data_IF_585323273682
#
_entry.id   IF_585323273682
#
_cell.length_a   1.000
_cell.length_b   1.000
_cell.length_c   1.000
_cell.angle_alpha   90.00
_cell.angle_beta   90.00
_cell.angle_gamma   90.00
#
_symmetry.space_group_name_H-M   'P 1'
#
loop_
_entity.id
_entity.type
_entity.pdbx_description
1 polymer ?
#
# COMPACT_ATOMS: atom_id res chain seq x y z
N UNK A 1 -11.64 -18.57 7.88
CA UNK A 1 -12.17 -17.69 6.96
C UNK A 1 -12.61 -18.45 5.76
N UNK A 2 -14.49 -18.52 6.10
CA UNK A 2 -14.79 -18.57 5.00
C UNK A 2 -14.51 -18.16 3.08
N UNK A 3 -14.90 -18.82 2.24
CA UNK A 3 -14.85 -18.41 1.01
C UNK A 3 -15.30 -16.76 0.84
N UNK A 4 -16.16 -16.20 1.27
CA UNK A 4 -16.38 -14.88 1.30
C UNK A 4 -15.02 -13.59 1.97
N UNK A 5 -14.42 -14.35 2.60
CA UNK A 5 -13.22 -13.88 3.42
C UNK A 5 -12.47 -13.90 2.71
N UNK A 6 -11.62 -14.96 1.75
CA UNK A 6 -10.72 -15.30 1.34
C UNK A 6 -10.92 -14.32 -0.38
N UNK A 7 -12.17 -14.18 -1.04
CA UNK A 7 -12.67 -13.48 -1.83
C UNK A 7 -12.25 -12.02 -1.57
N UNK A 8 -12.69 -11.80 -0.52
CA UNK A 8 -12.84 -10.10 -0.08
C UNK A 8 -10.78 -9.53 -0.37
N UNK A 9 -10.60 -10.78 0.68
CA UNK A 9 -9.01 -10.29 0.52
C UNK A 9 -7.99 -10.77 -0.74
N UNK A 10 -8.52 -10.93 -1.96
CA UNK A 10 -7.89 -11.27 -2.86
C UNK A 10 -8.50 -10.02 -3.71
N UNK A 11 -9.88 -9.76 -3.73
CA UNK A 11 -10.41 -8.38 -4.55
C UNK A 11 -9.83 -7.04 -3.99
N UNK A 12 -9.23 -7.11 -2.88
CA UNK A 12 -9.06 -5.74 -2.15
C UNK A 12 -7.31 -5.75 -2.69
N UNK A 13 -6.72 -6.62 -2.30
CA UNK A 13 -5.24 -6.60 -2.77
C UNK A 13 -4.53 -6.51 -3.82
N UNK A 14 -5.58 -7.36 -5.20
CA UNK A 14 -5.23 -7.34 -6.33
C UNK A 14 -5.74 -5.97 -7.22
N UNK A 15 -6.75 -5.23 -6.37
CA UNK A 15 -7.34 -3.99 -7.10
C UNK A 15 -5.82 -2.67 -6.34
N UNK A 16 -4.88 -2.94 -5.42
CA UNK A 16 -4.12 -2.52 -5.66
C UNK A 16 -2.98 -2.36 -6.62
N UNK A 17 -2.99 -3.78 -7.68
CA UNK A 17 -1.82 -4.12 -8.07
C UNK A 17 -2.01 -3.37 -9.59
N UNK A 18 -2.96 -2.73 -10.37
CA UNK A 18 -2.70 -2.18 -10.85
C UNK A 18 -2.51 -0.64 -11.19
N UNK A 19 -2.81 -0.17 -10.18
CA UNK A 19 -2.38 1.35 -9.80
C UNK A 19 -0.75 1.13 -9.00
N UNK A 20 -0.42 0.35 -8.86
CA UNK A 20 0.82 0.16 -8.01
C UNK A 20 2.04 0.00 -9.13
N UNK A 21 1.61 -0.59 -10.12
CA UNK A 21 2.51 -0.44 -11.66
C UNK A 21 2.71 0.18 -12.08
N UNK A 22 1.46 0.99 -12.68
CA UNK A 22 1.39 2.04 -13.08
C UNK A 22 2.49 3.39 -12.36
N UNK A 23 1.60 3.74 -11.18
CA UNK A 23 2.48 4.48 -10.03
C UNK A 23 4.04 4.50 -10.17
N UNK A 24 4.41 3.17 -10.09
CA UNK A 24 5.78 2.87 -9.91
C UNK A 24 6.81 3.31 -11.24
N UNK A 25 5.98 2.74 -12.56
CA UNK A 25 6.64 2.43 -14.15
C UNK A 25 6.37 4.10 -14.40
N UNK A 26 5.18 5.27 -14.06
CA UNK A 26 5.20 6.42 -14.15
C UNK A 26 6.04 7.51 -13.93
N UNK A 27 6.26 6.91 -12.23
CA UNK A 27 6.61 7.95 -11.27
C UNK A 27 5.74 9.05 -10.85
N UNK A 28 4.78 9.05 -11.88
CA UNK A 28 3.74 10.17 -11.37
C UNK A 28 2.78 10.11 -10.36
N UNK A 29 2.89 11.01 -9.32
CA UNK A 29 2.52 11.24 -8.42
C UNK A 29 1.96 12.69 -7.79
N UNK A 30 1.76 13.01 -9.08
CA UNK A 30 1.09 14.33 -8.63
C UNK A 30 -0.25 14.73 -7.93
N UNK A 31 -0.93 13.85 -8.21
CA UNK A 31 -2.66 13.76 -8.02
C UNK A 31 -2.61 12.71 -6.51
N UNK A 32 -1.37 12.24 -6.45
CA UNK A 32 -1.58 11.33 -4.53
C UNK A 32 -0.91 12.08 -3.48
N UNK A 33 -2.69 11.45 -2.46
CA UNK A 33 -1.78 12.43 -1.25
C UNK A 33 -0.94 11.66 -0.56
N UNK A 34 -0.02 12.43 0.06
CA UNK A 34 0.63 11.66 1.00
C UNK A 34 0.81 10.88 2.42
N UNK A 35 -0.33 12.13 3.11
CA UNK A 35 -0.81 11.59 3.92
C UNK A 35 -1.86 10.30 4.00
N UNK A 36 -2.73 10.47 3.03
CA UNK A 36 -3.17 9.01 2.89
C UNK A 36 -2.39 8.06 2.43
N UNK A 37 -1.59 7.48 1.97
CA UNK A 37 -0.35 7.13 2.07
C UNK A 37 0.25 6.68 2.92
N UNK A 38 1.15 7.63 3.64
CA UNK A 38 1.19 7.31 5.27
C UNK A 38 0.43 6.71 6.38
N UNK A 39 -0.82 7.08 6.02
CA UNK A 39 -1.79 6.16 7.42
C UNK A 39 -2.00 4.71 6.78
N UNK A 40 -1.97 4.73 5.59
CA UNK A 40 -2.94 3.68 4.59
C UNK A 40 -1.37 2.43 5.21
N UNK A 41 -0.22 2.88 4.69
CA UNK A 41 0.73 1.73 4.59
C UNK A 41 0.84 1.45 6.70
N UNK A 42 0.97 2.41 6.93
CA UNK A 42 1.05 2.21 8.64
C UNK A 42 -0.20 1.04 9.12
N UNK A 43 -1.37 1.52 8.45
CA UNK A 43 -2.88 0.89 8.42
C UNK A 43 -2.54 -1.02 8.27
N UNK A 44 -2.00 -0.99 7.00
CA UNK A 44 -2.21 -2.16 6.26
C UNK A 44 -0.84 -2.56 7.12
N UNK A 45 0.57 -2.36 7.66
CA UNK A 45 1.67 -2.95 8.99
C UNK A 45 1.58 -3.58 9.93
N UNK A 46 0.13 -3.15 10.86
CA UNK A 46 -0.73 -2.90 11.87
C UNK A 46 -1.27 -4.28 11.46
N UNK A 47 -2.43 -4.07 10.97
CA UNK A 47 -3.09 -5.12 10.26
C UNK A 47 -2.23 -7.01 9.74
N UNK A 48 -1.40 -6.42 9.24
CA UNK A 48 -0.31 -7.67 8.96
C UNK A 48 -0.03 -8.40 10.36
N UNK A 49 0.42 -7.43 11.78
CA UNK A 49 0.95 -7.67 12.70
C UNK A 49 -0.50 -8.03 13.51
N UNK A 50 -1.43 -7.74 13.44
CA UNK A 50 -2.88 -8.12 14.23
C UNK A 50 -2.69 -9.69 13.43
N UNK A 51 -2.69 -9.68 12.38
CA UNK A 51 -3.15 -11.14 11.49
C UNK A 51 -2.11 -12.04 12.09
N UNK A 52 -0.81 -11.81 12.02
CA UNK A 52 0.11 -12.38 12.84
C UNK A 52 -0.54 -13.23 14.29
N UNK A 53 -0.76 -12.14 15.14
CA UNK A 53 -0.97 -12.36 16.58
C UNK A 53 -2.40 -13.80 16.47
N UNK A 54 -3.00 -13.18 15.41
CA UNK A 54 -4.47 -14.01 15.45
C UNK A 54 -3.67 -15.69 14.33
N UNK A 55 -3.08 -15.93 13.87
CA UNK A 55 -2.80 -16.67 13.19
C UNK A 55 -3.63 -16.86 11.77
N UNK A 56 -4.01 -15.24 11.23
CA UNK A 56 -4.97 -15.64 10.18
C UNK A 56 -4.45 -15.51 8.72
N UNK A 57 -3.92 -16.37 8.17
CA UNK A 57 -3.03 -17.11 7.19
C UNK A 57 -3.54 -15.66 6.15
N UNK A 58 -5.33 -15.78 5.77
CA UNK A 58 -5.48 -14.67 4.56
C UNK A 58 -5.63 -13.21 4.88
N UNK A 59 -5.63 -13.04 6.35
CA UNK A 59 -4.79 -11.35 6.48
C UNK A 59 -3.49 -11.15 6.27
N UNK A 60 -2.48 -12.65 6.98
CA UNK A 60 -1.31 -11.78 6.83
C UNK A 60 -1.00 -12.04 5.29
N UNK A 61 -1.57 -12.82 4.51
CA UNK A 61 -0.97 -13.08 3.35
C UNK A 61 -1.62 -11.61 2.55
N UNK A 62 -2.67 -11.15 2.72
CA UNK A 62 -3.32 -9.94 1.76
C UNK A 62 -2.49 -9.09 2.29
N UNK A 63 -2.13 -8.81 3.62
CA UNK A 63 -1.71 -7.20 3.88
C UNK A 63 -0.24 -7.44 3.73
N UNK A 64 0.61 -8.17 3.68
CA UNK A 64 2.58 -8.64 3.01
C UNK A 64 2.53 -8.39 1.62
N UNK A 65 1.30 -8.31 0.95
CA UNK A 65 1.11 -8.54 -0.57
C UNK A 65 1.02 -6.85 -1.09
N UNK A 66 -0.10 -6.19 -0.12
CA UNK A 66 -0.68 -5.04 -0.59
C UNK A 66 0.68 -3.86 0.45
N UNK A 67 1.38 -4.27 1.45
CA UNK A 67 2.51 -3.71 2.11
C UNK A 67 3.72 -3.49 1.10
N UNK A 68 3.78 -4.85 0.05
CA UNK A 68 4.91 -4.82 -0.97
C UNK A 68 4.86 -3.96 -1.94
N UNK A 69 3.43 -3.38 -2.09
CA UNK A 69 3.27 -3.06 -3.27
C UNK A 69 3.27 -1.58 -2.54
N UNK A 70 2.34 -0.96 -1.72
CA UNK A 70 2.55 0.34 -1.09
C UNK A 70 3.38 0.91 -0.88
N UNK A 71 4.37 -0.09 -0.27
CA UNK A 71 5.75 0.94 0.48
C UNK A 71 6.37 2.02 -0.57
N UNK A 72 7.08 1.16 -1.99
CA UNK A 72 7.44 1.82 -2.94
C UNK A 72 7.20 3.07 -3.56
N UNK A 73 5.42 2.81 -3.52
CA UNK A 73 4.87 4.04 -3.88
C UNK A 73 4.75 5.29 -3.17
N UNK A 74 4.86 4.99 -1.63
CA UNK A 74 5.13 5.58 -0.42
C UNK A 74 6.15 5.87 -0.53
N UNK A 75 7.30 5.75 -0.56
CA UNK A 75 8.63 6.04 -1.21
C UNK A 75 8.55 7.13 -1.93
N UNK A 76 8.41 6.91 -3.15
CA UNK A 76 8.22 7.59 -4.63
C UNK A 76 7.71 8.84 -4.20
N UNK A 77 6.30 8.84 -3.33
CA UNK A 77 5.26 9.84 -3.32
C UNK A 77 6.51 11.16 -2.36
N UNK A 78 6.91 10.40 -1.29
CA UNK A 78 8.17 11.05 -0.33
C UNK A 78 9.17 11.41 -0.98
N UNK A 79 9.93 10.99 -1.93
CA UNK A 79 11.03 11.34 -2.41
C UNK A 79 10.52 12.75 -3.74
N UNK A 80 9.38 12.71 -4.55
CA UNK A 80 8.87 13.44 -5.30
C UNK A 80 8.57 14.66 -4.56
N UNK A 81 7.84 14.43 -3.29
CA UNK A 81 7.45 15.72 -2.58
C UNK A 81 8.54 16.53 -1.83
N UNK A 82 9.74 15.99 -1.79
CA UNK A 82 10.87 16.44 -1.19
C UNK A 82 11.54 17.02 -2.38
N UNK A 83 11.78 16.50 -3.73
CA UNK A 83 12.46 17.19 -4.82
C UNK A 83 11.68 18.84 -5.13
N UNK A 84 10.62 18.92 -5.02
CA UNK A 84 9.35 19.72 -5.29
C UNK A 84 9.55 20.86 -4.39
N UNK A 85 9.65 20.60 -2.73
CA UNK A 85 9.95 21.56 -1.98
C UNK A 85 11.26 22.06 -2.13
N UNK A 86 12.17 21.11 -2.25
CA UNK A 86 13.92 21.72 -2.99
C UNK A 86 13.78 23.07 -3.90
N UNK A 87 13.11 22.39 -5.12
CA UNK A 87 13.35 23.68 -6.16
C UNK A 87 12.38 24.95 -5.27
N UNK A 88 11.46 24.94 -4.85
CA UNK A 88 11.10 26.02 -4.31
C UNK A 88 11.91 27.08 -3.38
N UNK A 89 12.63 26.19 -2.79
CA UNK A 89 13.77 26.87 -2.24
C UNK A 89 14.94 28.05 -2.86
#
# INVERSE_FOLDING_TARGET
MNQLGYIAAFLTTFAFVPQALKTIRSRDTSGLSSGMYACMTAGIFFWLLYGIGRGDMALIGANAITLMLALPIFVTILANARKARRARR
#
